data_IF_999750494119
#
_entry.id   IF_999750494119
#
_cell.length_a   1.000
_cell.length_b   1.000
_cell.length_c   1.000
_cell.angle_alpha   90.00
_cell.angle_beta   90.00
_cell.angle_gamma   90.00
#
_symmetry.space_group_name_H-M   'P 1'
#
loop_
_entity.id
_entity.type
_entity.pdbx_description
1 polymer ?
#
# COMPACT_ATOMS: atom_id res chain seq x y z
N UNK A 1 3.47 0.66 -2.03
CA UNK A 1 4.16 1.45 -2.35
C UNK A 1 5.26 1.29 -2.76
N UNK A 2 5.93 1.65 -3.75
CA UNK A 2 7.90 1.53 -3.33
C UNK A 2 8.68 2.96 -2.74
N UNK A 3 9.43 2.65 -2.14
CA UNK A 3 10.38 3.87 -1.56
C UNK A 3 10.31 4.81 -2.30
N UNK A 4 10.78 4.53 -4.07
CA UNK A 4 10.73 5.37 -4.78
C UNK A 4 9.74 6.63 -4.75
N UNK A 5 8.50 6.08 -5.02
CA UNK A 5 7.39 6.40 -4.90
C UNK A 5 6.99 7.58 -3.57
N UNK A 6 7.27 6.68 -2.68
CA UNK A 6 7.40 7.91 -0.82
C UNK A 6 7.91 8.46 -0.96
N UNK A 7 8.88 9.06 -1.79
CA UNK A 7 10.27 9.56 -1.76
C UNK A 7 9.69 10.38 -2.82
N UNK A 8 9.10 10.47 -3.70
CA UNK A 8 8.45 11.16 -4.44
C UNK A 8 7.11 12.48 -3.78
N UNK A 9 6.67 11.40 -2.78
CA UNK A 9 5.41 11.77 -2.47
C UNK A 9 5.55 12.75 -0.81
N UNK A 10 7.02 12.34 -0.20
CA UNK A 10 7.36 13.04 0.33
C UNK A 10 7.90 14.76 -0.07
N UNK A 11 8.61 14.69 -0.99
CA UNK A 11 9.04 15.58 -1.94
C UNK A 11 8.21 16.98 -2.35
N UNK A 12 6.64 16.09 -2.48
CA UNK A 12 5.55 16.89 -2.58
C UNK A 12 4.98 17.70 -1.42
N UNK A 13 4.92 16.65 -0.39
CA UNK A 13 4.87 17.14 0.71
C UNK A 13 5.58 18.67 1.31
N UNK A 14 6.63 18.37 0.97
CA UNK A 14 7.89 19.51 1.13
C UNK A 14 7.96 20.71 0.51
N UNK A 15 7.10 20.29 -1.15
CA UNK A 15 7.17 21.11 -1.89
C UNK A 15 8.89 21.45 -2.67
N UNK A 16 9.01 20.22 -2.45
CA UNK A 16 10.41 19.96 -3.61
C UNK A 16 10.18 19.36 -4.81
N UNK A 17 8.71 18.89 -5.18
CA UNK A 17 8.24 18.71 -6.66
C UNK A 17 7.07 18.89 -6.14
N UNK A 18 6.58 19.43 -7.67
CA UNK A 18 5.26 20.01 -7.73
C UNK A 18 4.45 19.14 -8.53
N UNK A 19 3.33 19.45 -8.55
CA UNK A 19 2.05 19.27 -8.63
C UNK A 19 2.07 18.45 -9.88
N UNK A 20 2.41 19.75 -11.26
CA UNK A 20 2.32 19.38 -12.40
C UNK A 20 3.19 17.76 -12.28
N UNK A 21 4.48 17.75 -12.07
CA UNK A 21 5.49 16.74 -12.18
C UNK A 21 4.58 15.10 -11.15
N UNK A 22 4.25 15.24 -10.30
CA UNK A 22 3.40 14.09 -9.60
C UNK A 22 1.99 13.85 -10.72
N UNK A 23 1.37 14.86 -11.08
CA UNK A 23 -0.05 13.97 -11.72
C UNK A 23 0.71 13.74 -13.36
N UNK A 24 2.24 14.71 -14.14
CA UNK A 24 2.42 14.07 -15.10
C UNK A 24 2.56 12.52 -15.10
N UNK A 25 3.84 11.68 -14.02
CA UNK A 25 3.91 11.24 -13.90
C UNK A 25 3.09 10.11 -13.84
N UNK A 26 1.48 10.11 -12.46
CA UNK A 26 0.99 9.35 -12.90
C UNK A 26 -0.20 9.19 -13.84
N UNK A 27 0.25 10.37 -14.92
CA UNK A 27 -0.84 9.82 -16.51
C UNK A 27 0.45 9.46 -17.30
N UNK A 28 1.21 8.82 -17.13
CA UNK A 28 2.19 8.10 -18.00
C UNK A 28 1.99 6.56 -17.52
N UNK A 29 1.15 6.48 -16.96
CA UNK A 29 0.76 4.85 -16.40
C UNK A 29 -0.09 4.61 -16.84
N UNK A 30 -0.41 3.35 -17.15
CA UNK A 30 -1.65 2.47 -17.80
C UNK A 30 -3.25 2.25 -17.16
N UNK A 31 -3.75 2.58 -17.05
CA UNK A 31 -5.20 2.45 -16.32
C UNK A 31 -4.72 1.17 -15.39
N UNK A 32 -4.51 0.07 -15.06
CA UNK A 32 -3.99 -0.77 -13.83
C UNK A 32 -3.03 -0.23 -13.50
N UNK A 33 -2.08 0.23 -13.36
CA UNK A 33 -0.97 0.89 -12.71
C UNK A 33 -1.55 2.05 -11.88
N UNK A 34 -2.53 2.78 -12.69
CA UNK A 34 -2.79 4.28 -12.48
C UNK A 34 -3.98 3.66 -11.10
N UNK A 35 -4.82 2.30 -11.06
CA UNK A 35 -5.62 2.19 -10.31
C UNK A 35 -4.63 1.71 -9.28
N UNK A 36 -4.02 0.76 -9.37
CA UNK A 36 -2.87 0.48 -8.37
C UNK A 36 -2.13 1.67 -7.61
N UNK A 37 -1.69 2.85 -8.04
CA UNK A 37 -1.20 3.80 -7.56
C UNK A 37 -2.30 4.73 -6.62
N UNK A 38 -3.04 4.71 -7.02
CA UNK A 38 -4.22 5.16 -6.41
C UNK A 38 -4.40 4.51 -5.43
N UNK A 39 -4.59 3.25 -5.12
CA UNK A 39 -5.08 2.86 -4.44
C UNK A 39 -4.04 2.86 -3.25
N UNK A 40 -2.67 2.49 -3.52
CA UNK A 40 -1.99 2.63 -2.90
C UNK A 40 -1.49 4.05 -1.66
N UNK A 41 -1.94 4.98 -2.60
CA UNK A 41 -2.14 6.64 -2.28
C UNK A 41 -3.04 6.45 -1.06
N UNK A 42 -3.91 5.94 -1.68
CA UNK A 42 -5.19 6.09 -0.47
C UNK A 42 -4.85 5.50 1.12
N UNK A 43 -4.37 4.04 0.73
CA UNK A 43 -4.32 3.49 2.15
C UNK A 43 -3.36 4.01 2.62
N UNK A 44 -2.25 4.73 2.15
CA UNK A 44 -1.46 5.29 2.94
C UNK A 44 -1.85 6.34 3.63
N UNK A 45 -2.58 7.12 2.72
CA UNK A 45 -3.52 8.75 3.67
C UNK A 45 -4.11 8.14 4.56
N UNK A 46 -4.74 7.04 4.56
CA UNK A 46 -5.75 6.73 5.36
C UNK A 46 -5.21 6.03 6.14
N UNK A 47 -3.94 5.64 6.70
CA UNK A 47 -2.98 5.47 7.51
C UNK A 47 -2.91 5.86 8.20
N UNK A 48 -2.56 7.45 8.10
CA UNK A 48 -2.15 9.04 8.95
C UNK A 48 -2.95 9.30 9.25
N UNK A 49 -2.40 9.69 10.73
CA UNK A 49 -2.79 10.75 11.53
C UNK A 49 -3.81 12.03 11.05
N UNK A 50 -4.92 12.15 10.24
CA UNK A 50 -5.38 12.99 9.34
C UNK A 50 -5.90 13.28 11.18
N UNK A 51 -6.10 15.03 10.34
CA UNK A 51 -6.96 16.32 11.19
C UNK A 51 -8.05 16.80 10.24
N UNK A 52 -9.20 16.88 10.83
CA UNK A 52 -10.15 17.57 9.99
C UNK A 52 -9.69 18.85 9.20
N UNK A 53 -8.36 19.68 9.91
CA UNK A 53 -7.70 20.73 9.12
C UNK A 53 -7.45 20.28 7.73
N UNK A 54 -6.91 19.18 7.94
CA UNK A 54 -6.30 18.43 6.20
C UNK A 54 -6.65 18.34 5.43
N UNK A 55 -7.74 17.63 5.47
CA UNK A 55 -8.99 17.54 4.69
C UNK A 55 -9.61 18.86 4.23
N UNK A 56 -9.97 19.74 5.04
CA UNK A 56 -10.45 21.00 4.32
C UNK A 56 -9.15 21.65 3.97
N UNK A 57 -8.45 21.55 4.23
CA UNK A 57 -7.35 22.54 3.39
C UNK A 57 -6.89 22.06 1.87
N UNK A 58 -7.37 20.32 2.29
CA UNK A 58 -6.72 19.97 0.29
C UNK A 58 -8.25 20.14 -0.14
N UNK A 59 -9.29 20.14 0.30
CA UNK A 59 -10.01 20.46 -0.61
C UNK A 59 -10.13 21.98 -1.54
N UNK A 60 -9.70 22.93 -0.20
CA UNK A 60 -9.99 24.13 -0.51
C UNK A 60 -8.45 24.07 -1.84
N UNK A 61 -7.06 23.85 -1.61
CA UNK A 61 -6.12 23.74 -2.48
C UNK A 61 -6.51 23.27 -3.76
N UNK A 62 -7.79 22.09 -3.95
CA UNK A 62 -8.27 21.61 -5.17
C UNK A 62 -9.68 22.46 -5.77
N UNK A 63 -9.86 23.84 -5.71
CA UNK A 63 -11.19 24.47 -5.25
C UNK A 63 -12.59 23.53 -5.62
N UNK A 64 -12.73 22.61 -4.43
CA UNK A 64 -13.56 21.75 -4.26
C UNK A 64 -14.35 22.26 -3.14
N UNK A 65 -15.74 21.61 -2.90
CA UNK A 65 -16.59 21.84 -1.55
C UNK A 65 -16.53 20.18 -0.94
N UNK A 66 -17.17 20.51 -0.04
CA UNK A 66 -17.50 19.05 0.63
C UNK A 66 -18.97 18.37 -0.10
N UNK A 67 -19.61 19.10 -0.94
CA UNK A 67 -20.08 18.16 -2.14
C UNK A 67 -19.86 17.75 -3.19
N UNK A 68 -19.09 17.57 -3.46
CA UNK A 68 -18.38 17.59 -4.70
C UNK A 68 -18.00 16.01 -4.46
N UNK A 69 -18.45 15.48 -5.87
CA UNK A 69 -18.49 13.68 -6.00
C UNK A 69 -17.24 13.08 -5.30
N UNK A 70 -16.21 13.91 -5.64
CA UNK A 70 -14.80 13.52 -5.48
C UNK A 70 -14.49 13.43 -3.99
N UNK A 71 -15.21 14.33 -3.51
CA UNK A 71 -15.17 13.87 -1.93
C UNK A 71 -15.91 12.81 -1.47
N UNK A 72 -16.79 12.37 -2.16
CA UNK A 72 -18.15 11.30 -1.60
C UNK A 72 -17.43 10.03 -2.01
N UNK A 73 -16.78 9.86 -3.22
CA UNK A 73 -16.05 8.86 -3.66
C UNK A 73 -14.86 8.28 -2.97
N UNK A 74 -14.20 9.25 -2.26
CA UNK A 74 -13.11 8.71 -1.46
C UNK A 74 -13.40 9.02 0.11
N UNK A 75 -14.14 9.35 0.29
CA UNK A 75 -15.41 9.07 1.57
C UNK A 75 -14.32 9.81 2.53
N UNK A 76 -13.84 11.18 2.16
CA UNK A 76 -12.88 11.55 3.24
C UNK A 76 -13.51 12.38 4.67
N UNK A 77 -14.86 12.18 4.35
CA UNK A 77 -15.40 12.20 6.29
C UNK A 77 -14.91 11.51 6.61
N UNK A 78 -14.66 10.18 6.59
CA UNK A 78 -14.41 9.09 7.66
C UNK A 78 -12.43 9.35 8.54
N UNK A 79 -12.14 10.33 7.63
CA UNK A 79 -10.50 10.31 7.66
C UNK A 79 -10.76 11.15 8.61
N UNK A 80 -11.64 12.50 9.07
CA UNK A 80 -11.95 13.21 10.02
C UNK A 80 -11.94 13.02 11.49
N UNK A 81 -12.59 11.24 11.49
CA UNK A 81 -13.57 10.92 12.99
C UNK A 81 -12.01 10.01 12.87
N UNK A 82 -11.29 9.75 12.71
CA UNK A 82 -10.06 8.94 13.33
C UNK A 82 -10.49 7.64 13.45
N UNK A 83 -10.55 7.07 12.51
CA UNK A 83 -10.30 5.13 11.75
C UNK A 83 -10.39 4.24 12.83
N UNK A 84 -11.18 4.08 13.83
CA UNK A 84 -10.84 2.66 14.34
C UNK A 84 -11.45 1.44 13.78
N UNK A 85 -11.96 1.68 12.56
CA UNK A 85 -12.76 0.88 11.80
C UNK A 85 -12.61 0.10 9.96
N UNK A 86 -13.14 -0.41 9.65
CA UNK A 86 -13.28 -1.28 8.27
C UNK A 86 -12.69 0.22 7.73
N UNK A 87 -11.92 0.10 6.20
CA UNK A 87 -11.38 1.16 5.52
C UNK A 87 -12.34 0.66 4.14
N UNK A 88 -13.35 1.59 3.61
CA UNK A 88 -13.77 1.79 2.53
C UNK A 88 -12.81 1.59 1.61
N UNK A 89 -11.66 0.79 0.80
CA UNK A 89 -11.18 1.35 -0.01
C UNK A 89 -12.30 1.63 -1.23
N UNK A 90 -12.08 2.09 -2.39
CA UNK A 90 -13.09 2.57 -3.42
C UNK A 90 -12.63 1.20 -4.75
N UNK A 91 -12.03 0.53 -4.22
CA UNK A 91 -11.51 -0.76 -5.23
C UNK A 91 -12.24 -0.95 -6.40
N UNK A 92 -13.96 -1.13 -6.47
CA UNK A 92 -14.57 -1.38 -7.00
C UNK A 92 -15.86 -0.41 -8.14
N UNK A 93 -15.34 0.72 -7.25
CA UNK A 93 -16.27 1.96 -7.75
C UNK A 93 -15.67 2.42 -8.65
N UNK A 94 -16.07 3.07 -9.99
CA UNK A 94 -15.99 4.11 -10.93
C UNK A 94 -15.76 5.23 -10.68
N UNK A 95 -14.92 5.71 -10.79
CA UNK A 95 -14.31 7.28 -10.10
C UNK A 95 -15.14 8.14 -10.67
N UNK A 96 -15.58 9.30 -10.51
CA UNK A 96 -16.29 10.40 -10.94
C UNK A 96 -15.71 11.17 -12.18
N UNK A 97 -16.67 11.25 -12.98
CA UNK A 97 -16.11 11.65 -14.15
C UNK A 97 -15.39 10.41 -15.72
N UNK A 98 -15.01 9.05 -14.82
CA UNK A 98 -14.54 7.94 -15.66
C UNK A 98 -13.16 8.08 -15.06
N UNK A 99 -12.03 9.53 -14.57
CA UNK A 99 -10.62 9.11 -14.22
C UNK A 99 -10.60 8.87 -12.70
N UNK A 100 -9.06 8.65 -12.59
CA UNK A 100 -8.64 8.53 -11.11
C UNK A 100 -7.62 10.24 -11.33
N UNK A 101 -7.12 11.00 -11.73
CA UNK A 101 -6.73 12.23 -11.80
C UNK A 101 -6.87 13.12 -11.12
N UNK A 102 -8.49 13.40 -10.75
CA UNK A 102 -8.77 14.19 -9.76
C UNK A 102 -8.49 14.03 -8.61
N UNK A 103 -9.53 12.41 -8.58
CA UNK A 103 -9.07 11.95 -7.23
C UNK A 103 -7.61 11.68 -6.35
N UNK A 104 -6.41 11.12 -7.28
CA UNK A 104 -5.32 11.08 -7.11
C UNK A 104 -4.59 12.73 -6.20
N UNK A 105 -5.16 13.86 -7.26
CA UNK A 105 -4.86 14.87 -6.73
C UNK A 105 -5.54 15.07 -5.57
N UNK A 106 -6.64 14.92 -4.98
CA UNK A 106 -7.36 15.38 -3.66
C UNK A 106 -6.32 14.63 -2.67
N UNK A 107 -5.75 13.24 -3.33
CA UNK A 107 -5.46 12.49 -1.78
C UNK A 107 -3.72 13.19 -1.91
N UNK A 108 -2.98 13.86 -3.10
CA UNK A 108 -1.79 14.41 -2.52
C UNK A 108 -1.89 15.71 -2.12
N UNK A 109 -3.39 15.98 -2.33
CA UNK A 109 -3.22 17.42 -0.85
C UNK A 109 -3.59 17.24 0.18
N UNK A 110 -4.41 15.76 0.47
CA UNK A 110 -4.50 15.80 1.89
C UNK A 110 -3.28 15.17 2.95
N UNK A 111 -2.27 14.71 1.39
CA UNK A 111 -1.50 13.81 2.45
C UNK A 111 -0.24 15.33 2.62
N UNK A 112 -0.18 16.11 1.05
CA UNK A 112 0.59 17.20 1.78
C UNK A 112 0.27 18.02 2.97
N UNK A 113 -1.52 18.51 3.17
CA UNK A 113 -1.48 19.15 4.46
C UNK A 113 -1.27 18.18 5.34
N UNK A 114 -1.43 17.41 5.76
CA UNK A 114 -1.07 16.60 6.93
C UNK A 114 0.56 16.14 7.43
N UNK A 115 1.13 15.96 6.21
CA UNK A 115 2.43 16.22 6.05
C UNK A 115 3.07 17.69 6.90
N UNK A 116 2.99 18.70 5.97
CA UNK A 116 3.33 19.76 6.74
C UNK A 116 2.91 20.12 7.93
N UNK A 117 1.90 19.72 8.50
CA UNK A 117 1.22 20.14 9.63
C UNK A 117 2.24 19.19 10.45
N UNK A 118 2.34 18.01 10.33
CA UNK A 118 2.81 17.25 11.29
C UNK A 118 4.78 17.45 11.24
N UNK A 119 5.39 17.99 10.31
CA UNK A 119 6.85 18.27 9.69
C UNK A 119 7.09 19.55 10.53
N UNK A 120 5.96 20.41 11.17
CA UNK A 120 5.94 21.70 12.16
C UNK A 120 6.29 21.16 13.49
N UNK A 121 6.16 19.82 13.78
CA UNK A 121 5.86 19.78 15.19
C UNK A 121 6.84 18.37 15.26
N UNK A 122 7.62 17.70 14.17
CA UNK A 122 8.37 16.52 14.19
C UNK A 122 9.68 16.76 13.78
N UNK A 123 9.91 17.54 12.93
CA UNK A 123 10.92 17.87 12.16
C UNK A 123 12.77 17.81 12.58
N UNK A 124 12.59 17.92 13.97
CA UNK A 124 13.74 18.02 14.42
C UNK A 124 14.25 16.33 15.27
N UNK A 125 13.19 15.89 14.49
CA UNK A 125 13.25 14.09 15.34
C UNK A 125 14.25 13.67 13.99
N UNK A 126 15.04 13.66 14.32
CA UNK A 126 16.21 12.42 13.62
C UNK A 126 15.99 11.55 13.18
N UNK A 127 15.32 10.26 14.04
CA UNK A 127 14.69 9.19 13.81
C UNK A 127 13.73 8.81 12.51
N UNK A 128 13.07 9.60 11.76
CA UNK A 128 12.25 10.02 11.27
C UNK A 128 12.80 9.81 9.94
N UNK A 129 12.77 9.13 9.01
CA UNK A 129 13.25 8.85 7.45
C UNK A 129 12.31 9.84 6.40
N UNK A 130 11.31 10.07 6.79
CA UNK A 130 10.10 10.71 6.32
C UNK A 130 9.85 11.88 6.73
N UNK A 131 10.56 12.60 7.51
CA UNK A 131 10.97 14.22 7.92
C UNK A 131 12.12 14.46 7.50
N UNK A 132 13.47 13.63 6.91
CA UNK A 132 14.57 14.30 6.38
C UNK A 132 14.47 15.54 5.03
N UNK A 133 15.61 16.36 5.07
CA UNK A 133 15.21 16.81 3.90
C UNK A 133 15.36 16.19 2.51
N UNK A 134 14.39 16.07 1.29
CA UNK A 134 14.45 15.61 0.27
C UNK A 134 14.50 17.20 -0.92
N UNK A 135 14.99 18.50 -0.62
CA UNK A 135 15.07 19.38 -1.60
C UNK A 135 16.14 18.75 -2.29
N UNK A 136 17.69 17.75 -1.47
CA UNK A 136 18.66 17.95 -1.46
C UNK A 136 18.45 16.34 -2.35
N UNK A 137 18.94 16.05 -3.94
CA UNK A 137 19.01 14.51 -4.69
C UNK A 137 19.77 13.59 -3.96
N UNK A 138 20.60 14.25 -3.29
CA UNK A 138 21.70 13.01 -2.35
C UNK A 138 20.83 12.41 -1.31
N UNK A 139 20.03 13.12 -0.67
CA UNK A 139 19.39 12.54 0.55
C UNK A 139 18.49 10.99 0.05
N UNK A 140 17.73 12.13 -1.00
CA UNK A 140 16.84 10.43 -1.49
C UNK A 140 17.51 9.46 -2.15
N UNK A 141 19.17 9.37 -2.42
CA UNK A 141 20.07 8.47 -3.17
C UNK A 141 20.48 7.69 -2.24
N UNK A 142 20.87 8.40 -1.20
CA UNK A 142 21.88 7.81 0.15
C UNK A 142 20.81 7.01 0.59
N UNK A 143 19.46 6.92 0.67
CA UNK A 143 18.22 6.22 0.99
C UNK A 143 17.84 5.13 0.22
N UNK A 144 17.87 5.24 -0.88
CA UNK A 144 17.71 4.48 -1.87
C UNK A 144 18.54 3.62 -2.15
N UNK A 145 20.12 3.81 -2.03
CA UNK A 145 21.44 2.68 -1.45
C UNK A 145 21.74 2.07 -0.86
N UNK A 146 21.27 2.54 0.75
CA UNK A 146 21.12 2.04 1.68
C UNK A 146 20.03 0.87 1.45
N UNK A 147 18.77 0.99 1.55
CA UNK A 147 17.66 0.45 1.33
C UNK A 147 18.23 -1.07 0.12
N UNK A 148 18.72 -0.61 -0.80
CA UNK A 148 18.97 -1.34 -1.91
C UNK A 148 20.37 -2.43 -1.15
N UNK A 149 21.33 -1.83 -1.11
CA UNK A 149 22.37 -2.31 -0.16
C UNK A 149 21.90 -3.54 0.80
N UNK A 150 21.22 -3.58 1.77
CA UNK A 150 20.15 -4.24 2.61
C UNK A 150 19.59 -4.82 2.53
N UNK A 151 18.83 -4.74 1.09
CA UNK A 151 18.09 -5.71 0.58
C UNK A 151 19.09 -6.71 -0.17
N UNK A 152 19.90 -6.88 -1.01
CA UNK A 152 20.94 -7.41 -1.40
C UNK A 152 21.51 -8.56 -0.28
N UNK A 153 22.07 -8.26 1.09
CA UNK A 153 22.82 -8.54 2.03
C UNK A 153 21.49 -9.66 3.02
N UNK A 154 20.29 -9.29 3.08
CA UNK A 154 19.20 -9.74 3.14
C UNK A 154 19.35 -11.47 2.35
N UNK A 155 18.81 -10.57 1.13
CA UNK A 155 18.89 -11.59 0.27
C UNK A 155 19.59 -12.97 0.06
N UNK A 156 21.18 -12.73 0.52
CA UNK A 156 21.89 -13.59 0.25
C UNK A 156 22.14 -14.13 1.57
N UNK A 157 21.57 -13.78 2.89
CA UNK A 157 21.88 -14.53 3.69
C UNK A 157 21.07 -15.68 3.99
N UNK A 158 22.04 -16.76 3.92
CA UNK A 158 21.68 -17.89 3.86
C UNK A 158 20.68 -18.44 5.65
N UNK A 159 20.70 -17.81 6.57
CA UNK A 159 19.90 -18.09 7.52
C UNK A 159 18.26 -17.94 7.30
N UNK A 160 17.71 -16.75 6.39
CA UNK A 160 16.51 -16.57 6.35
C UNK A 160 15.99 -17.01 4.92
N UNK A 161 17.15 -17.59 4.22
CA UNK A 161 16.56 -17.90 3.00
C UNK A 161 15.76 -18.67 2.47
N UNK A 162 15.71 -19.93 3.12
CA UNK A 162 14.35 -21.07 3.74
C UNK A 162 13.20 -19.93 3.93
N UNK A 163 13.00 -19.31 4.68
CA UNK A 163 11.80 -18.41 5.13
C UNK A 163 11.43 -17.46 3.95
N UNK A 164 12.38 -16.98 3.61
CA UNK A 164 11.89 -16.15 2.35
C UNK A 164 11.14 -16.75 1.32
N UNK A 165 11.90 -18.45 0.39
CA UNK A 165 10.97 -18.92 0.00
C UNK A 165 10.14 -19.69 0.38
N UNK A 166 9.97 -19.69 1.69
CA UNK A 166 8.21 -20.47 2.10
C UNK A 166 7.48 -19.22 2.05
N UNK A 167 7.81 -18.27 2.42
CA UNK A 167 6.84 -17.01 1.97
C UNK A 167 6.37 -16.66 0.83
N UNK A 168 7.04 -16.98 -0.31
CA UNK A 168 6.80 -16.91 -1.36
C UNK A 168 5.95 -18.08 -2.25
N UNK A 169 6.29 -19.13 -1.86
CA UNK A 169 6.03 -20.22 -2.26
C UNK A 169 4.60 -19.95 -1.53
N UNK A 170 3.86 -19.61 -0.24
CA UNK A 170 2.59 -19.41 0.57
C UNK A 170 2.17 -18.80 -0.42
N UNK A 171 2.45 -16.99 -0.24
CA UNK A 171 2.01 -16.58 -1.47
C UNK A 171 1.90 -16.85 -2.68
N UNK A 172 2.62 -17.79 -3.81
CA UNK A 172 1.85 -17.97 -5.09
C UNK A 172 0.94 -19.28 -4.96
N UNK A 173 0.84 -20.07 -4.21
CA UNK A 173 0.03 -20.98 -3.69
C UNK A 173 -1.34 -20.48 -3.72
N UNK A 174 -1.39 -19.34 -2.64
CA UNK A 174 -3.05 -18.69 -2.27
C UNK A 174 -3.26 -18.26 -3.35
N UNK A 175 -2.62 -17.15 -4.32
CA UNK A 175 -2.91 -16.31 -5.45
C UNK A 175 -3.46 -17.54 -6.71
N UNK A 176 -2.80 -18.20 -6.90
CA UNK A 176 -3.33 -19.40 -7.99
C UNK A 176 -4.60 -20.20 -7.42
N UNK A 177 -4.97 -20.49 -6.32
CA UNK A 177 -5.79 -20.85 -5.86
C UNK A 177 -6.85 -20.16 -5.75
N UNK A 178 -6.94 -19.08 -5.33
CA UNK A 178 -7.85 -17.18 -5.25
C UNK A 178 -8.12 -17.29 -7.00
N UNK A 179 -7.45 -17.20 -8.09
CA UNK A 179 -7.28 -17.70 -9.62
C UNK A 179 -7.96 -18.75 -9.63
N UNK A 180 -7.89 -19.87 -9.48
CA UNK A 180 -8.76 -20.64 -9.96
C UNK A 180 -10.26 -20.73 -9.43
N UNK A 181 -10.50 -20.31 -8.22
CA UNK A 181 -12.06 -19.76 -7.51
C UNK A 181 -12.81 -18.81 -8.24
N UNK A 182 -12.34 -17.79 -9.25
CA UNK A 182 -12.58 -16.63 -9.69
C UNK A 182 -12.88 -17.49 -11.36
N UNK A 183 -12.24 -18.40 -11.26
CA UNK A 183 -12.21 -19.28 -13.08
C UNK A 183 -13.93 -20.14 -12.77
N UNK A 184 -13.67 -20.51 -12.07
CA UNK A 184 -15.25 -21.41 -12.02
C UNK A 184 -16.77 -20.50 -12.35
N UNK A 185 -17.17 -21.51 -13.28
CA UNK A 185 -18.44 -20.84 -13.62
C UNK A 185 -19.13 -20.23 -13.00
N UNK A 186 -20.07 -19.37 -12.53
CA UNK A 186 -21.13 -19.15 -11.71
C UNK A 186 -22.07 -20.01 -11.94
N UNK A 187 -21.94 -20.94 -10.29
CA UNK A 187 -23.12 -22.15 -9.75
C UNK A 187 -24.38 -21.25 -10.57
N UNK A 188 -25.08 -22.14 -10.95
CA UNK A 188 -26.54 -21.77 -11.37
C UNK A 188 -27.35 -20.83 -10.86
N UNK A 189 -28.35 -20.18 -10.72
CA UNK A 189 -28.33 -19.05 -9.70
C UNK A 189 -29.27 -19.16 -8.79
N UNK A 190 -28.59 -20.22 -7.99
CA UNK A 190 -29.75 -20.30 -6.68
C UNK A 190 -30.77 -19.39 -6.21
N UNK A 191 -31.78 -19.64 -6.22
CA UNK A 191 -33.04 -18.50 -6.33
C UNK A 191 -33.29 -17.71 -5.00
N UNK A 192 -33.39 -16.50 -5.15
CA UNK A 192 -33.71 -15.41 -4.65
C UNK A 192 -32.90 -15.12 -3.03
N UNK A 193 -32.74 -15.89 -2.08
CA UNK A 193 -32.65 -16.02 -0.75
C UNK A 193 -31.92 -17.28 -0.01
N UNK A 194 -30.76 -17.90 -0.53
CA UNK A 194 -29.74 -19.01 -0.66
C UNK A 194 -28.80 -18.51 0.10
N UNK A 195 -28.80 -17.42 1.36
CA UNK A 195 -28.11 -16.85 2.55
C UNK A 195 -26.67 -18.07 2.99
N UNK A 196 -25.29 -18.09 2.53
CA UNK A 196 -24.85 -19.58 3.06
C UNK A 196 -24.71 -19.12 4.59
N UNK A 197 -25.28 -20.38 5.45
CA UNK A 197 -25.08 -20.33 6.48
C UNK A 197 -23.61 -20.44 7.38
N UNK A 198 -24.05 -19.90 8.81
CA UNK A 198 -22.80 -19.74 9.43
C UNK A 198 -21.53 -20.87 9.78
N UNK A 199 -22.11 -22.37 9.54
CA UNK A 199 -21.93 -23.37 9.36
C UNK A 199 -21.22 -24.43 8.47
N UNK A 200 -21.59 -23.31 7.25
CA UNK A 200 -21.11 -23.75 5.58
C UNK A 200 -19.97 -23.03 5.64
N UNK A 201 -19.34 -21.83 5.86
CA UNK A 201 -18.24 -21.08 6.02
C UNK A 201 -17.22 -21.52 6.76
N UNK A 202 -17.58 -22.27 8.03
CA UNK A 202 -16.27 -22.72 8.85
C UNK A 202 -15.87 -24.15 7.99
N UNK A 203 -16.67 -24.96 7.43
CA UNK A 203 -16.51 -26.04 6.68
C UNK A 203 -16.30 -26.20 5.10
N UNK A 204 -16.33 -24.66 4.30
CA UNK A 204 -15.55 -24.94 3.09
C UNK A 204 -13.93 -24.83 3.15
N UNK A 205 -13.77 -26.50 2.57
CA UNK A 205 -12.01 -26.27 2.79
C UNK A 205 -11.37 -25.32 2.03
N UNK A 206 -12.02 -25.02 1.34
CA UNK A 206 -11.50 -23.62 0.15
C UNK A 206 -11.21 -22.68 0.59
N UNK A 207 -12.27 -21.71 2.00
CA UNK A 207 -11.86 -20.88 2.60
C UNK A 207 -11.05 -21.22 3.60
N UNK A 208 -11.25 -21.97 4.33
CA UNK A 208 -10.07 -22.82 5.69
C UNK A 208 -8.93 -22.84 5.07
N UNK A 209 -8.48 -23.46 4.50
CA UNK A 209 -7.23 -23.62 3.53
C UNK A 209 -6.78 -22.44 2.87
N UNK A 210 -7.24 -21.15 2.35
CA UNK A 210 -6.75 -20.22 2.17
C UNK A 210 -6.09 -19.25 3.25
N UNK A 211 -7.45 -19.22 4.32
CA UNK A 211 -6.83 -18.44 5.56
C UNK A 211 -6.07 -19.03 6.44
N UNK A 212 -5.58 -20.04 5.90
CA UNK A 212 -4.54 -21.02 6.70
C UNK A 212 -3.22 -20.53 6.09
N UNK A 213 -3.11 -20.54 4.87
CA UNK A 213 -1.66 -20.18 4.67
C UNK A 213 -1.55 -18.77 4.46
N UNK A 214 -2.29 -18.08 4.99
CA UNK A 214 -2.55 -16.52 4.89
C UNK A 214 -2.09 -16.07 6.17
N UNK A 215 -2.57 -16.71 7.45
CA UNK A 215 -1.73 -16.97 8.73
C UNK A 215 -0.61 -17.57 8.67
N UNK A 216 -0.22 -18.57 8.19
CA UNK A 216 0.90 -19.23 8.52
C UNK A 216 2.41 -17.83 7.80
N UNK A 217 1.77 -17.56 6.42
CA UNK A 217 2.87 -16.18 5.66
C UNK A 217 3.09 -15.03 6.86
N UNK A 218 1.44 -15.13 7.56
CA UNK A 218 1.90 -13.74 8.14
C UNK A 218 2.76 -14.27 9.43
N UNK A 219 2.67 -15.32 10.18
CA UNK A 219 3.11 -15.59 11.20
C UNK A 219 4.71 -15.78 11.29
N UNK A 220 5.06 -16.32 9.85
CA UNK A 220 6.63 -16.45 9.49
C UNK A 220 7.06 -15.09 9.65
N UNK A 221 6.47 -14.13 8.42
CA UNK A 221 6.61 -12.65 8.40
C UNK A 221 7.01 -12.43 9.26
N UNK A 222 5.99 -12.43 9.99
CA UNK A 222 6.22 -11.40 11.70
C UNK A 222 7.30 -11.88 12.70
N UNK A 223 8.21 -13.23 12.09
CA UNK A 223 9.07 -13.83 13.08
C UNK A 223 10.34 -13.16 12.35
N UNK A 224 10.45 -13.40 11.20
CA UNK A 224 11.75 -12.77 10.27
C UNK A 224 11.27 -11.24 10.54
N UNK A 225 11.07 -10.36 10.54
CA UNK A 225 10.91 -8.68 10.79
C UNK A 225 11.00 -9.08 11.74
N UNK A 226 11.04 -9.47 13.08
CA UNK A 226 11.26 -9.47 14.51
C UNK A 226 12.88 -10.07 14.71
N UNK A 227 13.32 -10.91 13.88
CA UNK A 227 14.44 -10.97 13.73
C UNK A 227 15.66 -10.04 12.95
N UNK A 228 15.21 -10.06 11.72
CA UNK A 228 15.45 -8.42 10.97
C UNK A 228 15.92 -7.17 11.58
N UNK A 229 15.20 -7.18 12.53
CA UNK A 229 15.04 -5.72 13.17
C UNK A 229 15.59 -5.80 14.27
N UNK A 230 16.10 -6.80 15.00
CA UNK A 230 17.23 -7.15 15.88
C UNK A 230 18.60 -7.00 15.38
N UNK A 231 18.54 -7.54 13.98
CA UNK A 231 20.28 -7.95 13.29
C UNK A 231 20.35 -6.67 13.00
N UNK A 232 19.32 -6.01 12.14
CA UNK A 232 19.63 -4.60 11.27
C UNK A 232 19.44 -2.81 12.09
N UNK A 233 18.40 -3.26 13.01
CA UNK A 233 18.11 -1.99 13.83
C UNK A 233 17.65 -0.61 13.07
N UNK A 234 17.30 -1.50 11.61
CA UNK A 234 16.25 -0.69 10.86
C UNK A 234 14.88 -0.37 11.47
N UNK A 235 14.13 0.69 11.24
CA UNK A 235 12.75 0.69 11.66
C UNK A 235 11.58 -0.42 11.42
N UNK A 236 10.65 -0.42 12.17
CA UNK A 236 9.70 -1.57 11.48
C UNK A 236 9.29 -1.37 10.23
N UNK A 237 9.23 -0.09 9.43
CA UNK A 237 7.79 0.01 8.04
C UNK A 237 9.41 -0.54 7.24
N UNK A 238 10.74 0.28 7.82
CA UNK A 238 11.70 -0.64 6.85
C UNK A 238 12.42 -1.68 7.04
N UNK A 239 12.22 -2.33 7.71
CA UNK A 239 12.28 -4.04 7.69
C UNK A 239 11.15 -4.52 6.99
N UNK A 240 10.11 -4.08 6.88
CA UNK A 240 8.60 -4.76 6.61
C UNK A 240 9.21 -4.25 5.02
N UNK A 241 9.44 -3.64 4.40
CA UNK A 241 9.89 -2.79 3.20
C UNK A 241 10.65 -3.91 2.47
N UNK A 242 11.87 -3.77 3.05
CA UNK A 242 12.91 -5.04 2.96
C UNK A 242 12.44 -6.49 2.80
N UNK A 243 11.71 -7.21 3.96
CA UNK A 243 11.01 -8.30 3.86
C UNK A 243 10.09 -8.22 2.41
N UNK A 244 9.33 -7.08 2.20
CA UNK A 244 8.35 -7.51 1.13
C UNK A 244 9.17 -7.63 -0.49
N UNK A 245 10.59 -6.73 -0.57
CA UNK A 245 11.01 -6.53 -1.69
C UNK A 245 12.01 -8.29 -2.16
N UNK A 246 12.33 -9.01 -0.93
CA UNK A 246 13.27 -9.98 -1.06
C UNK A 246 12.03 -11.35 -1.00
N UNK A 247 11.15 -11.16 -0.82
CA UNK A 247 10.01 -12.21 -0.95
C UNK A 247 10.07 -11.95 -2.76
N UNK A 248 9.44 -10.76 -2.90
CA UNK A 248 8.93 -10.19 -4.31
C UNK A 248 10.07 -10.58 -5.56
N UNK A 249 11.20 -10.83 -4.78
CA UNK A 249 12.53 -11.31 -6.12
C UNK A 249 12.56 -12.61 -6.12
N UNK A 250 11.97 -13.40 -4.65
CA UNK A 250 12.22 -14.72 -4.92
C UNK A 250 11.21 -15.01 -5.35
N UNK A 251 9.86 -14.70 -6.16
CA UNK A 251 8.58 -14.64 -6.27
C UNK A 251 9.05 -15.10 -7.97
N UNK A 252 9.70 -13.56 -8.41
CA UNK A 252 10.12 -13.68 -9.78
C UNK A 252 11.02 -14.54 -9.88
N UNK A 253 11.57 -15.17 -9.89
CA UNK A 253 12.97 -15.85 -9.71
C UNK A 253 12.50 -17.39 -9.77
N UNK A 254 11.27 -17.45 -9.15
CA UNK A 254 11.04 -18.61 -8.58
C UNK A 254 9.49 -19.37 -9.88
N UNK A 255 8.48 -18.19 -9.74
CA UNK A 255 7.27 -18.50 -10.72
C UNK A 255 7.07 -17.43 -11.29
N UNK A 256 8.13 -16.44 -12.17
CA UNK A 256 7.85 -15.75 -12.95
C UNK A 256 6.92 -14.31 -12.89
N UNK A 257 6.49 -14.46 -11.69
CA UNK A 257 4.87 -13.68 -11.07
C UNK A 257 6.03 -12.68 -9.96
N UNK A 258 5.55 -11.52 -9.60
CA UNK A 258 5.42 -10.47 -8.91
C UNK A 258 4.30 -10.69 -7.72
N UNK A 259 4.75 -10.79 -6.21
CA UNK A 259 3.51 -10.59 -5.55
C UNK A 259 3.07 -9.03 -5.89
N UNK A 260 3.34 -7.98 -6.59
CA UNK A 260 3.09 -7.02 -6.92
C UNK A 260 1.65 -7.02 -8.34
N UNK A 261 2.03 -8.03 -8.91
CA UNK A 261 0.97 -8.05 -9.93
C UNK A 261 -0.20 -9.21 -9.26
N UNK A 262 -0.24 -9.34 -8.20
CA UNK A 262 -1.30 -10.35 -7.47
C UNK A 262 -2.22 -9.19 -6.59
N UNK A 263 -1.26 -8.06 -5.82
CA UNK A 263 -2.09 -6.78 -5.12
C UNK A 263 -2.87 -5.96 -6.23
N UNK A 264 -2.80 -5.92 -7.31
CA UNK A 264 -3.79 -5.65 -8.44
C UNK A 264 -4.73 -5.96 -9.17
N UNK A 265 -5.48 -7.10 -7.70
CA UNK A 265 -6.87 -7.60 -8.18
C UNK A 265 -7.73 -8.10 -7.02
#
# INVERSE_FOLDING_TARGET
MSLEEEIAINQFGQGALSEADMLNAFAQLDAPQQRKRFIQLYLHVASQKLAASDVDQALSNCSLTTEDPVNKYLNLAYFKVGSKGIIYTPYTEEPPEGDLVKPYKVLLYVFKANYQRRYAVEKDNSTMWWYQDFSKSKTAQDLLDTHRRLAEEIYANASFRTEFMTMAKLWHTYYDMMQTLRQEPPAEPKTRFDFIRYDQIEHDPTWTAANDRMRACALLRSSVEKALFKQYGQDIDEIRRLTLDVINRHMHETYSSGIDEYIGY
#
